data_IF_980136746437
#
_entry.id   IF_980136746437
#
_cell.length_a   1.000
_cell.length_b   1.000
_cell.length_c   1.000
_cell.angle_alpha   90.00
_cell.angle_beta   90.00
_cell.angle_gamma   90.00
#
_symmetry.space_group_name_H-M   'P 1'
#
loop_
_entity.id
_entity.type
_entity.pdbx_description
1 polymer ?
#
# COMPACT_ATOMS: atom_id res chain seq x y z
N UNK A 1 24.44 6.62 42.54
CA UNK A 1 25.07 5.40 42.90
C UNK A 1 24.41 4.15 42.43
N UNK A 2 25.28 3.34 41.16
CA UNK A 2 26.80 2.85 41.11
C UNK A 2 26.73 2.35 39.51
N UNK A 3 26.91 3.35 38.09
CA UNK A 3 28.21 3.35 37.44
C UNK A 3 28.64 1.79 36.95
N UNK A 4 28.05 1.20 35.76
CA UNK A 4 28.99 0.92 35.09
C UNK A 4 28.78 0.78 33.15
N UNK A 5 29.69 1.52 32.78
CA UNK A 5 30.83 1.48 32.40
C UNK A 5 31.05 -0.03 31.87
N UNK A 6 31.22 -0.51 30.65
CA UNK A 6 32.20 -1.32 29.62
C UNK A 6 31.90 -1.68 27.94
N UNK A 7 33.01 -1.10 28.00
CA UNK A 7 33.36 -0.63 26.48
C UNK A 7 34.05 -1.96 25.94
N UNK A 8 33.51 -2.44 25.27
CA UNK A 8 34.66 -3.75 24.42
C UNK A 8 34.13 -4.29 22.76
N UNK A 9 34.79 -4.26 21.80
CA UNK A 9 34.56 -4.02 20.67
C UNK A 9 34.18 -5.56 19.65
N UNK A 10 33.51 -6.12 18.89
CA UNK A 10 34.06 -7.32 18.19
C UNK A 10 32.79 -7.41 17.40
N UNK A 11 32.58 -7.70 15.94
CA UNK A 11 32.44 -8.00 14.97
C UNK A 11 30.95 -8.60 15.17
N UNK A 12 30.31 -9.16 13.52
CA UNK A 12 29.40 -10.24 13.32
C UNK A 12 28.02 -10.29 12.42
N UNK A 13 28.02 -10.07 11.56
CA UNK A 13 27.29 -9.79 10.63
C UNK A 13 26.30 -10.86 10.37
N UNK A 14 25.09 -10.96 10.05
CA UNK A 14 23.63 -11.24 10.03
C UNK A 14 22.73 -11.05 10.91
N UNK A 15 22.09 -10.28 10.98
CA UNK A 15 20.60 -11.08 11.20
C UNK A 15 19.27 -9.84 10.48
N UNK A 16 18.41 -10.01 9.35
CA UNK A 16 17.46 -9.34 9.07
C UNK A 16 16.76 -9.47 10.09
N UNK A 17 16.34 -7.93 10.18
CA UNK A 17 15.25 -7.36 11.62
C UNK A 17 14.21 -7.15 10.71
N UNK A 18 13.26 -8.46 10.31
CA UNK A 18 11.76 -8.68 10.01
C UNK A 18 11.08 -7.25 11.39
N UNK A 19 10.94 -6.31 10.84
CA UNK A 19 10.33 -5.37 11.83
C UNK A 19 8.82 -5.66 11.94
N UNK A 20 8.26 -6.39 12.73
CA UNK A 20 6.58 -6.98 13.33
C UNK A 20 6.26 -6.02 13.75
N UNK A 21 5.82 -4.52 12.74
CA UNK A 21 4.84 -3.98 12.88
C UNK A 21 3.17 -4.51 13.32
N UNK A 22 2.56 -4.22 14.13
CA UNK A 22 1.35 -4.47 14.11
C UNK A 22 0.16 -4.06 12.90
N UNK A 23 -0.12 -5.90 12.73
CA UNK A 23 -1.20 -5.83 11.62
C UNK A 23 -2.35 -5.43 12.06
N UNK A 24 -1.89 -4.18 11.96
CA UNK A 24 -3.74 -3.20 12.09
C UNK A 24 -4.46 -3.30 11.20
N UNK A 25 -5.98 -3.60 11.41
CA UNK A 25 -6.60 -4.02 10.54
C UNK A 25 -6.92 -3.05 9.81
N UNK A 26 -7.41 -3.56 9.01
CA UNK A 26 -7.78 -2.88 7.21
C UNK A 26 -8.62 -1.69 7.37
N UNK A 27 -7.99 -0.54 7.67
CA UNK A 27 -8.98 0.66 7.98
C UNK A 27 -9.49 0.68 6.40
N UNK A 28 -11.04 1.13 6.21
CA UNK A 28 -11.87 1.32 5.05
C UNK A 28 -10.90 2.10 4.14
N UNK A 29 -11.00 2.49 3.34
CA UNK A 29 -10.97 3.43 2.57
C UNK A 29 -11.66 4.48 2.56
N UNK A 30 -11.31 5.55 3.44
CA UNK A 30 -12.24 6.93 3.89
C UNK A 30 -12.32 7.25 3.11
N UNK A 31 -11.77 7.70 2.15
CA UNK A 31 -12.48 8.74 0.26
C UNK A 31 -11.59 8.05 -0.33
N UNK A 32 -12.20 8.09 -1.89
CA UNK A 32 -11.80 8.00 -3.15
C UNK A 32 -10.83 9.30 -3.24
N UNK A 33 -11.08 9.93 -3.39
CA UNK A 33 -10.54 11.59 -3.77
C UNK A 33 -9.18 11.30 -3.53
N UNK A 34 -8.57 11.08 -2.31
CA UNK A 34 -6.95 11.11 -1.72
C UNK A 34 -6.45 9.38 -2.42
N UNK A 35 -7.02 8.70 -3.30
CA UNK A 35 -6.64 7.37 -3.56
C UNK A 35 -6.52 7.54 -4.96
N UNK A 36 -7.64 8.53 -5.72
CA UNK A 36 -7.42 8.49 -7.16
C UNK A 36 -6.25 9.13 -7.29
N UNK A 37 -6.23 10.71 -6.38
CA UNK A 37 -4.80 11.94 -6.47
C UNK A 37 -3.60 10.92 -6.05
N UNK A 38 -3.53 9.85 -5.25
CA UNK A 38 -2.00 9.05 -5.05
C UNK A 38 -2.17 8.08 -6.23
N UNK A 39 -3.28 7.89 -7.25
CA UNK A 39 -3.08 6.88 -8.20
C UNK A 39 -2.55 8.06 -9.79
N UNK A 40 -1.77 9.00 -9.12
CA UNK A 40 -2.02 10.27 -10.80
C UNK A 40 -3.04 10.83 -11.57
N UNK A 41 -4.42 10.44 -10.94
CA UNK A 41 -5.91 11.23 -10.89
C UNK A 41 -6.48 10.61 -11.55
N UNK A 42 -7.68 10.74 -12.04
CA UNK A 42 -8.83 10.22 -13.07
C UNK A 42 -8.78 9.81 -14.04
N UNK A 43 -7.90 10.40 -14.87
CA UNK A 43 -7.73 10.36 -16.14
C UNK A 43 -6.19 9.61 -16.42
N UNK A 44 -5.76 9.14 -15.11
CA UNK A 44 -4.37 7.86 -15.04
C UNK A 44 -4.93 6.71 -14.99
N UNK A 45 -6.49 6.48 -14.49
CA UNK A 45 -6.87 5.61 -14.44
C UNK A 45 -7.45 4.87 -15.43
N UNK A 46 -7.02 3.48 -15.84
CA UNK A 46 -7.35 3.10 -17.57
C UNK A 46 -8.48 1.77 -17.19
N UNK A 47 -8.44 1.47 -16.07
CA UNK A 47 -9.46 0.28 -15.59
C UNK A 47 -9.16 -0.09 -14.03
N UNK A 48 -10.81 -0.37 -13.96
CA UNK A 48 -10.77 -0.57 -12.28
C UNK A 48 -11.82 -2.01 -11.77
N UNK A 49 -11.28 -2.96 -11.59
CA UNK A 49 -11.83 -4.30 -11.62
C UNK A 49 -12.23 -4.66 -9.94
N UNK A 50 -13.12 -4.87 -9.33
CA UNK A 50 -13.48 -5.81 -8.35
C UNK A 50 -13.23 -7.37 -8.78
N UNK A 51 -12.20 -7.41 -7.60
CA UNK A 51 -11.35 -9.29 -7.66
C UNK A 51 -11.41 -9.57 -6.53
N UNK A 52 -11.30 -11.25 -6.36
CA UNK A 52 -11.24 -11.79 -5.36
C UNK A 52 -11.50 -10.98 -4.07
N UNK A 53 -13.50 -10.53 -4.04
CA UNK A 53 -14.11 -9.57 -3.13
C UNK A 53 -13.06 -8.96 -2.17
N UNK A 54 -12.48 -8.81 -2.10
CA UNK A 54 -11.47 -7.43 -1.21
C UNK A 54 -10.44 -6.88 -1.78
N UNK A 55 -10.20 -6.97 -3.36
CA UNK A 55 -9.02 -6.54 -4.20
C UNK A 55 -9.64 -5.42 -5.00
N UNK A 56 -9.37 -4.33 -5.66
CA UNK A 56 -9.37 -3.77 -6.76
C UNK A 56 -7.62 -3.86 -7.81
N UNK A 57 -8.27 -4.83 -9.14
CA UNK A 57 -7.45 -4.59 -10.14
C UNK A 57 -7.42 -3.38 -10.64
N UNK A 58 -6.16 -2.80 -10.86
CA UNK A 58 -6.19 -1.49 -11.35
C UNK A 58 -4.89 -0.87 -12.24
N UNK A 59 -4.99 -0.87 -13.80
CA UNK A 59 -4.42 -0.59 -14.86
C UNK A 59 -4.43 0.89 -14.89
N UNK A 60 -3.09 1.13 -14.71
CA UNK A 60 -2.97 2.72 -14.98
C UNK A 60 -2.02 3.06 -16.62
N UNK A 61 -2.61 3.94 -16.99
CA UNK A 61 -2.04 4.70 -18.18
C UNK A 61 -0.41 4.67 -18.12
N UNK A 62 0.06 6.01 -17.23
CA UNK A 62 1.50 6.24 -16.57
C UNK A 62 1.81 5.42 -15.47
N UNK A 63 2.18 4.60 -15.09
CA UNK A 63 2.67 4.47 -13.59
C UNK A 63 3.87 4.83 -13.29
N UNK A 64 4.33 6.14 -14.01
CA UNK A 64 5.39 6.76 -13.12
C UNK A 64 4.39 7.88 -12.30
N UNK A 65 3.56 8.05 -12.29
CA UNK A 65 2.51 9.25 -11.98
C UNK A 65 1.81 8.52 -10.33
N UNK A 66 2.25 7.21 -10.27
CA UNK A 66 1.76 6.55 -8.58
C UNK A 66 2.42 7.11 -7.69
N UNK A 67 1.67 8.25 -7.14
CA UNK A 67 2.37 8.20 -5.76
C UNK A 67 2.24 6.92 -4.57
N UNK A 68 3.55 6.21 -4.38
CA UNK A 68 3.19 4.94 -3.47
C UNK A 68 2.46 5.22 -1.61
N UNK A 69 3.26 6.40 -1.37
CA UNK A 69 3.71 6.93 -0.24
C UNK A 69 2.01 7.39 0.06
N UNK A 70 1.73 8.44 -0.42
CA UNK A 70 0.23 8.59 -0.80
C UNK A 70 -0.90 7.64 -0.43
N UNK A 71 -0.26 6.87 -1.69
CA UNK A 71 -1.52 5.31 -1.27
C UNK A 71 -1.49 4.46 -0.25
N UNK A 72 -0.38 4.60 0.52
CA UNK A 72 -0.28 3.85 1.52
C UNK A 72 -1.73 5.01 2.87
N UNK A 73 -1.73 6.46 2.73
CA UNK A 73 -2.04 6.82 3.60
C UNK A 73 -3.79 6.88 3.44
N UNK A 74 -3.81 5.96 1.93
CA UNK A 74 -5.47 6.36 1.65
C UNK A 74 -6.42 5.34 2.35
N UNK A 75 -6.05 4.28 3.11
CA UNK A 75 -6.47 3.18 3.38
C UNK A 75 -6.45 1.70 3.14
N UNK A 76 -5.59 1.70 1.68
CA UNK A 76 -5.32 0.49 1.08
C UNK A 76 -4.34 0.06 1.99
N UNK A 77 -4.40 -1.65 2.65
CA UNK A 77 -3.96 -2.20 3.03
C UNK A 77 -2.46 -2.74 2.65
N UNK A 78 -2.55 -2.66 1.62
CA UNK A 78 -1.49 -3.33 0.62
C UNK A 78 -1.60 -3.39 -0.65
N UNK A 79 -0.71 -3.12 -1.57
CA UNK A 79 -0.81 -3.71 -2.87
C UNK A 79 0.03 -4.33 -3.45
N UNK A 80 -0.12 -4.92 -4.74
CA UNK A 80 1.06 -5.57 -5.35
C UNK A 80 1.44 -5.40 -6.56
N UNK A 81 1.97 -5.20 -7.44
CA UNK A 81 2.78 -5.03 -8.74
C UNK A 81 2.34 -6.36 -9.35
N UNK A 82 1.55 -6.67 -10.85
CA UNK A 82 0.94 -8.03 -11.19
C UNK A 82 1.98 -7.94 -12.10
N UNK A 83 1.78 -6.44 -13.17
CA UNK A 83 2.33 -6.25 -14.28
C UNK A 83 3.07 -5.11 -14.45
N UNK A 84 3.86 -4.63 -15.36
CA UNK A 84 3.93 -2.95 -15.17
C UNK A 84 2.78 -2.11 -15.75
N UNK A 85 2.28 -1.43 -14.82
CA UNK A 85 1.21 -0.38 -14.87
C UNK A 85 -0.44 -1.28 -14.02
N UNK A 86 0.14 -2.65 -13.91
CA UNK A 86 -1.14 -3.30 -12.95
C UNK A 86 -0.62 -3.74 -11.95
N UNK A 87 -1.84 -3.23 -10.89
CA UNK A 87 -1.52 -3.08 -9.53
C UNK A 87 -2.60 -3.97 -9.05
N UNK A 88 -2.49 -5.02 -7.88
CA UNK A 88 -3.83 -5.41 -6.91
C UNK A 88 -3.92 -4.45 -5.76
N UNK A 89 -4.78 -3.84 -5.55
CA UNK A 89 -4.97 -3.13 -4.28
C UNK A 89 -5.56 -3.66 -3.35
N UNK A 90 -5.51 -4.08 -1.72
CA UNK A 90 -5.87 -4.78 -1.03
C UNK A 90 -7.23 -3.47 -0.14
N UNK A 91 -8.14 -3.53 -0.39
CA UNK A 91 -9.29 -2.19 0.45
C UNK A 91 -9.87 -2.80 1.27
N UNK A 92 -10.53 -4.30 1.34
CA UNK A 92 -11.43 -4.89 2.29
C UNK A 92 -12.65 -5.22 1.49
N UNK A 93 -14.05 -5.10 2.39
CA UNK A 93 -14.90 -5.38 1.83
C UNK A 93 -15.75 -4.45 1.01
N UNK A 94 -15.32 -2.74 0.86
CA UNK A 94 -15.65 -2.26 0.08
C UNK A 94 -15.31 -1.64 -1.32
N UNK A 95 -14.34 -3.19 -1.55
CA UNK A 95 -13.72 -2.99 -2.76
C UNK A 95 -14.41 -3.30 -3.93
N UNK A 96 -15.59 -4.05 -4.27
CA UNK A 96 -16.01 -3.76 -4.96
C UNK A 96 -17.28 -2.44 -5.56
N UNK A 97 -17.75 -1.37 -4.12
CA UNK A 97 -18.28 -0.02 -4.22
C UNK A 97 -16.75 0.85 -4.46
N UNK A 98 -16.13 0.70 -4.35
CA UNK A 98 -14.77 1.58 -4.46
C UNK A 98 -14.40 1.09 -6.36
N UNK A 99 -14.57 -0.12 -6.76
CA UNK A 99 -14.19 -0.47 -8.12
C UNK A 99 -15.04 0.43 -9.10
N UNK A 100 -16.25 0.24 -8.75
CA UNK A 100 -17.49 1.15 -9.57
C UNK A 100 -17.53 2.41 -9.42
N UNK A 101 -17.14 3.05 -8.57
CA UNK A 101 -17.12 4.53 -8.71
C UNK A 101 -15.64 4.68 -9.33
N UNK A 102 -14.66 4.12 -9.93
CA UNK A 102 -13.21 4.53 -10.15
C UNK A 102 -13.71 3.59 -12.04
N UNK A 103 -14.45 3.32 -12.34
CA UNK A 103 -15.15 2.83 -13.82
C UNK A 103 -14.97 4.53 -14.50
#
# INVERSE_FOLDING_TARGET
>A
MFSSLFKKLGGGDDTAAASSAPVAAPAAVRSELPLVKALGGKSNIRSATHIAYTRVRIELINPALLDVIALRQTGVSGFCTIAPGVYHLIIGVDAGLLAKELE
#
